data_IF_512720553367
#
_entry.id   IF_512720553367
#
_cell.length_a   1.000
_cell.length_b   1.000
_cell.length_c   1.000
_cell.angle_alpha   90.00
_cell.angle_beta   90.00
_cell.angle_gamma   90.00
#
_symmetry.space_group_name_H-M   'P 1'
#
loop_
_entity.id
_entity.type
_entity.pdbx_description
1 polymer ?
#
# COMPACT_ATOMS: atom_id res chain seq x y z
N UNK A 1 8.56 14.90 -43.94
CA UNK A 1 7.19 13.84 -43.33
C UNK A 1 7.47 13.39 -41.82
N UNK A 2 6.63 14.04 -40.82
CA UNK A 2 6.50 14.10 -39.23
C UNK A 2 6.09 12.97 -39.03
N UNK A 3 7.02 11.33 -38.62
CA UNK A 3 6.40 10.45 -37.95
C UNK A 3 5.87 10.36 -36.82
N UNK A 4 4.74 10.43 -36.57
CA UNK A 4 3.96 10.59 -35.39
C UNK A 4 4.25 9.25 -35.04
N UNK A 5 4.88 8.87 -33.69
CA UNK A 5 5.08 8.01 -32.81
C UNK A 5 3.86 7.53 -32.19
N UNK A 6 3.24 6.30 -32.36
CA UNK A 6 1.95 6.58 -31.61
C UNK A 6 2.24 5.89 -30.77
N UNK A 7 2.46 6.87 -28.91
CA UNK A 7 2.51 5.69 -27.69
C UNK A 7 1.47 4.67 -27.71
N UNK A 8 1.91 3.27 -27.92
CA UNK A 8 1.16 2.33 -27.50
C UNK A 8 0.70 2.32 -25.88
N UNK A 9 -0.30 2.78 -26.18
CA UNK A 9 -1.00 2.25 -24.84
C UNK A 9 -0.75 0.72 -24.23
N UNK A 10 0.54 0.60 -23.38
CA UNK A 10 0.34 -1.03 -22.86
C UNK A 10 -0.21 -1.09 -22.13
N UNK A 11 -1.45 -2.51 -22.52
CA UNK A 11 -2.44 -2.78 -21.57
C UNK A 11 -1.50 -4.09 -20.62
N UNK A 12 0.04 -4.14 -21.01
CA UNK A 12 0.55 -5.56 -20.41
C UNK A 12 2.11 -4.89 -19.49
N UNK A 13 1.95 -5.09 -18.28
CA UNK A 13 2.64 -5.29 -17.16
C UNK A 13 4.24 -4.65 -17.36
N UNK A 14 4.32 -3.34 -17.14
CA UNK A 14 6.00 -2.93 -17.01
C UNK A 14 6.85 -2.93 -16.11
N UNK A 15 8.03 -2.86 -16.29
CA UNK A 15 8.99 -2.63 -15.13
C UNK A 15 9.36 -1.37 -14.73
N UNK A 16 8.90 -0.87 -13.56
CA UNK A 16 9.43 0.23 -13.14
C UNK A 16 11.30 -0.06 -12.30
N UNK A 17 11.46 -0.88 -11.64
CA UNK A 17 12.40 -0.80 -10.65
C UNK A 17 12.79 -2.50 -10.30
N UNK A 18 13.46 -3.13 -10.77
CA UNK A 18 13.93 -4.40 -10.30
C UNK A 18 15.56 -3.79 -9.23
N UNK A 19 15.62 -4.14 -8.43
CA UNK A 19 16.83 -3.76 -7.45
C UNK A 19 17.04 -4.52 -6.06
N UNK A 20 18.01 -4.88 -5.46
CA UNK A 20 18.15 -5.27 -3.84
C UNK A 20 17.39 -6.19 -3.93
N UNK A 21 16.77 -7.76 -4.79
CA UNK A 21 15.16 -8.59 -4.42
C UNK A 21 14.04 -7.12 -3.92
N UNK A 22 13.92 -6.11 -4.38
CA UNK A 22 12.51 -5.98 -5.05
C UNK A 22 12.27 -5.48 -6.11
N UNK A 23 11.02 -5.78 -6.36
CA UNK A 23 10.44 -5.20 -7.97
C UNK A 23 8.98 -5.23 -7.70
N UNK A 24 9.30 -3.46 -8.82
CA UNK A 24 8.22 -2.79 -8.72
C UNK A 24 7.59 -2.68 -10.31
N UNK A 25 6.26 -3.50 -10.40
CA UNK A 25 5.83 -3.34 -11.91
C UNK A 25 4.24 -2.58 -12.08
N UNK A 26 4.14 -2.02 -12.92
CA UNK A 26 3.18 -1.13 -13.07
C UNK A 26 2.16 -1.47 -14.66
N UNK A 27 0.66 -1.38 -14.54
CA UNK A 27 -0.03 -1.38 -15.88
C UNK A 27 -0.78 0.01 -15.76
N UNK A 28 -0.70 0.42 -17.19
CA UNK A 28 -1.33 1.76 -17.40
C UNK A 28 -2.75 1.25 -17.44
N UNK A 29 -3.92 1.73 -16.84
CA UNK A 29 -5.49 2.00 -17.36
C UNK A 29 -5.80 2.43 -18.44
N UNK A 30 -7.09 2.86 -18.79
CA UNK A 30 -7.64 3.43 -20.52
C UNK A 30 -7.50 4.91 -19.53
N UNK A 31 -7.87 5.29 -18.36
CA UNK A 31 -7.76 6.21 -17.53
C UNK A 31 -6.89 7.20 -17.47
N UNK A 32 -5.77 6.71 -17.52
CA UNK A 32 -4.25 6.83 -16.91
C UNK A 32 -3.52 6.76 -15.90
N UNK A 33 -4.26 6.23 -15.16
CA UNK A 33 -4.32 5.85 -13.68
C UNK A 33 -3.52 4.13 -14.14
N UNK A 34 -2.23 4.51 -13.16
CA UNK A 34 -1.68 2.72 -13.15
C UNK A 34 -2.29 2.39 -12.20
N UNK A 35 -1.79 0.67 -11.86
CA UNK A 35 -1.92 -0.42 -11.40
C UNK A 35 -0.91 -0.68 -10.72
N UNK A 36 -0.16 -0.86 -9.41
CA UNK A 36 1.41 -1.48 -9.20
C UNK A 36 1.49 -3.00 -8.67
N UNK A 37 2.01 -3.29 -8.43
CA UNK A 37 2.40 -5.02 -8.56
C UNK A 37 4.01 -4.51 -7.86
N UNK A 38 4.15 -5.19 -6.36
CA UNK A 38 5.65 -5.00 -6.18
C UNK A 38 5.86 -5.67 -5.03
N UNK A 39 6.80 -6.01 -4.80
CA UNK A 39 7.69 -7.53 -3.89
C UNK A 39 8.81 -7.14 -3.52
N UNK A 40 8.85 -8.08 -2.39
CA UNK A 40 10.17 -7.84 -1.45
C UNK A 40 10.57 -9.25 -0.90
N UNK A 41 11.30 -9.93 -1.11
CA UNK A 41 11.93 -10.82 0.30
C UNK A 41 12.45 -10.18 1.34
N UNK A 42 12.14 -11.05 2.40
CA UNK A 42 13.01 -10.32 3.93
C UNK A 42 13.00 -12.10 4.15
N UNK A 43 14.20 -11.59 4.69
CA UNK A 43 14.82 -12.60 5.11
C UNK A 43 14.76 -12.85 6.51
N UNK A 44 14.55 -14.19 7.28
CA UNK A 44 14.07 -14.84 8.96
C UNK A 44 13.24 -13.70 9.36
N UNK A 45 11.99 -13.47 8.30
CA UNK A 45 10.45 -12.68 8.87
C UNK A 45 9.62 -13.87 8.70
N UNK A 46 8.44 -13.44 9.35
CA UNK A 46 7.31 -14.07 9.14
C UNK A 46 6.20 -12.86 9.07
N UNK A 47 4.85 -13.71 8.32
CA UNK A 47 3.37 -12.40 8.01
C UNK A 47 3.04 -11.91 9.58
N UNK A 48 3.73 -12.61 10.77
CA UNK A 48 3.21 -12.17 12.13
C UNK A 48 3.89 -10.84 12.50
N UNK A 49 5.31 -11.04 12.39
CA UNK A 49 6.05 -9.48 11.97
C UNK A 49 5.55 -8.43 11.50
N UNK A 50 5.26 -8.70 9.83
CA UNK A 50 4.64 -7.75 9.14
C UNK A 50 3.34 -7.11 9.67
N UNK A 51 2.68 -7.80 10.45
CA UNK A 51 1.25 -7.61 10.93
C UNK A 51 1.43 -6.76 12.13
N UNK A 52 2.73 -7.15 13.37
CA UNK A 52 3.02 -6.38 14.56
C UNK A 52 3.53 -4.92 13.46
N UNK A 53 4.50 -4.59 12.83
CA UNK A 53 5.01 -3.45 12.07
C UNK A 53 4.03 -2.76 11.89
N UNK A 54 2.23 -3.06 10.86
CA UNK A 54 1.90 -2.47 10.36
C UNK A 54 0.49 -1.76 11.68
N UNK A 55 0.66 -2.38 12.64
CA UNK A 55 -0.70 -1.98 13.63
C UNK A 55 0.55 -1.22 14.70
N UNK A 56 2.16 -0.77 14.55
CA UNK A 56 2.38 -0.06 14.93
C UNK A 56 2.11 1.04 14.32
N UNK A 57 0.86 1.96 14.29
CA UNK A 57 0.76 3.53 13.41
C UNK A 57 1.46 4.70 13.44
N UNK A 58 2.00 4.53 14.99
CA UNK A 58 3.23 5.58 15.62
C UNK A 58 4.09 5.76 14.37
N UNK A 59 4.53 4.57 14.16
CA UNK A 59 6.20 4.30 13.58
C UNK A 59 5.39 4.30 12.05
N UNK A 60 4.44 3.89 11.68
CA UNK A 60 4.06 4.37 10.20
C UNK A 60 4.76 5.09 9.50
N UNK A 61 4.63 6.39 9.76
CA UNK A 61 5.98 7.43 8.80
C UNK A 61 7.66 7.14 9.23
N UNK A 62 7.95 6.19 9.53
CA UNK A 62 9.21 5.67 9.71
C UNK A 62 9.30 4.83 8.34
N UNK A 63 8.28 4.15 7.71
CA UNK A 63 8.39 2.84 7.17
C UNK A 63 7.53 3.02 5.92
N UNK A 64 6.35 3.82 5.79
CA UNK A 64 5.87 4.15 4.60
C UNK A 64 5.69 5.48 3.79
N UNK A 65 6.54 5.46 3.10
CA UNK A 65 7.05 6.65 1.97
C UNK A 65 5.90 7.51 1.59
N UNK A 66 5.53 8.84 2.01
CA UNK A 66 4.46 9.96 1.62
C UNK A 66 3.65 9.40 2.79
N UNK A 67 3.79 8.61 3.87
CA UNK A 67 2.38 8.71 5.19
C UNK A 67 2.86 10.21 5.93
N UNK A 68 2.05 10.60 6.41
CA UNK A 68 1.71 11.83 7.47
C UNK A 68 1.45 11.20 8.88
N UNK A 69 0.23 10.32 8.91
CA UNK A 69 0.23 9.80 9.78
C UNK A 69 -0.82 8.64 9.62
N UNK A 70 -0.62 7.64 10.73
CA UNK A 70 -1.79 7.21 10.32
C UNK A 70 -2.68 6.90 11.67
N UNK A 71 -3.87 6.44 11.89
CA UNK A 71 -4.77 6.64 12.79
C UNK A 71 -6.27 4.96 12.58
N UNK A 72 -5.90 3.98 13.37
CA UNK A 72 -6.61 3.05 14.29
C UNK A 72 -8.10 3.67 14.07
N UNK A 73 -8.99 3.75 13.41
CA UNK A 73 -10.24 4.31 13.87
C UNK A 73 -11.28 3.64 15.10
N UNK A 74 -10.91 2.35 14.27
CA UNK A 74 -12.00 1.28 15.22
C UNK A 74 -11.41 -0.38 14.13
N UNK A 75 -11.70 -0.90 15.63
CA UNK A 75 -11.53 -2.61 14.94
C UNK A 75 -12.86 -3.22 15.04
N UNK A 76 -13.09 -3.46 13.83
CA UNK A 76 -14.45 -4.30 13.44
C UNK A 76 -14.56 -6.00 14.22
N UNK A 77 -13.59 -6.60 14.17
CA UNK A 77 -13.41 -7.51 14.69
C UNK A 77 -11.82 -7.91 14.76
N UNK A 78 -11.06 -9.24 14.84
CA UNK A 78 -9.68 -9.62 15.32
C UNK A 78 -9.63 -9.34 13.94
N UNK A 79 -9.99 -9.56 12.60
CA UNK A 79 -9.35 -9.79 11.18
C UNK A 79 -9.66 -7.89 10.47
N UNK A 80 -10.43 -7.33 11.06
CA UNK A 80 -11.25 -6.11 10.11
C UNK A 80 -10.88 -4.91 11.05
N UNK A 81 -10.34 -4.15 10.47
CA UNK A 81 -10.11 -2.53 10.67
C UNK A 81 -10.60 -1.80 9.92
N UNK A 82 -10.99 -0.40 10.74
CA UNK A 82 -11.13 1.13 10.00
C UNK A 82 -10.32 1.68 9.76
N UNK A 83 -9.53 2.21 9.31
CA UNK A 83 -8.10 3.08 9.39
C UNK A 83 -8.27 4.41 8.34
N UNK A 84 -8.15 5.15 9.22
CA UNK A 84 -7.56 6.80 8.50
C UNK A 84 -5.79 6.88 8.37
N UNK A 85 -5.83 7.52 6.82
CA UNK A 85 -4.49 7.67 6.76
C UNK A 85 -4.20 9.14 5.78
N UNK A 86 -3.51 9.46 6.54
CA UNK A 86 -3.21 10.90 5.97
C UNK A 86 -1.90 11.00 5.33
N UNK A 87 -1.71 11.52 3.71
CA UNK A 87 -0.25 11.66 3.18
C UNK A 87 0.05 13.10 2.92
N UNK A 88 1.22 12.94 3.38
CA UNK A 88 1.96 14.04 2.56
C UNK A 88 1.93 14.39 0.57
N UNK A 89 1.82 15.39 0.56
CA UNK A 89 1.68 15.55 -0.72
C UNK A 89 3.01 16.86 -1.87
N UNK A 90 2.95 16.18 -2.82
CA UNK A 90 4.68 17.36 -3.55
C UNK A 90 3.89 18.47 -3.62
N UNK A 91 4.46 19.86 -3.07
CA UNK A 91 3.87 21.43 -3.08
C UNK A 91 3.70 21.24 -4.61
N UNK A 92 3.24 21.86 -5.22
CA UNK A 92 1.61 22.87 -4.55
C UNK A 92 0.38 21.99 -4.50
N UNK A 93 0.61 20.42 -4.83
CA UNK A 93 -0.89 19.73 -4.59
C UNK A 93 -0.91 19.64 -3.15
N UNK A 94 -2.94 19.95 -2.96
CA UNK A 94 -2.79 19.22 -1.66
C UNK A 94 -2.56 18.07 -0.92
N UNK A 95 -2.13 17.75 0.04
CA UNK A 95 -2.60 16.72 1.21
C UNK A 95 -4.04 15.46 0.43
N UNK A 96 -3.51 14.44 0.60
CA UNK A 96 -4.54 13.38 0.79
C UNK A 96 -4.85 12.45 2.13
N UNK A 97 -6.32 12.40 1.68
CA UNK A 97 -6.48 11.09 3.02
C UNK A 97 -7.49 10.03 2.34
N UNK A 98 -7.39 9.11 3.04
CA UNK A 98 -7.83 7.97 2.71
C UNK A 98 -8.46 6.78 4.02
N UNK A 99 -10.25 6.72 4.40
CA UNK A 99 -10.18 5.96 5.21
C UNK A 99 -10.56 4.70 4.39
N UNK A 100 -10.27 3.84 5.06
CA UNK A 100 -10.49 2.11 4.37
C UNK A 100 -10.47 1.13 5.19
N UNK A 101 -11.37 -0.27 4.40
CA UNK A 101 -11.43 -1.23 5.31
C UNK A 101 -10.63 -1.75 4.86
N UNK A 102 -10.08 -2.77 6.46
CA UNK A 102 -8.68 -3.67 6.14
C UNK A 102 -9.89 -5.19 6.47
N UNK A 103 -9.21 -6.09 5.41
CA UNK A 103 -9.67 -7.44 5.90
C UNK A 103 -8.44 -8.61 6.06
N UNK A 104 -8.19 -9.06 7.04
CA UNK A 104 -6.83 -9.73 6.90
C UNK A 104 -7.58 -11.11 7.21
N UNK A 105 -7.14 -12.03 6.24
CA UNK A 105 -7.59 -13.26 5.79
C UNK A 105 -6.61 -14.48 5.57
N UNK A 106 -6.71 -15.91 5.24
CA UNK A 106 -5.67 -16.63 4.77
C UNK A 106 -6.39 -17.15 3.37
N UNK A 107 -5.38 -17.32 2.39
CA UNK A 107 -5.45 -17.96 1.06
C UNK A 107 -5.04 -19.48 1.00
N UNK A 108 -3.78 -19.65 1.66
CA UNK A 108 -3.66 -21.04 2.19
C UNK A 108 -2.97 -21.43 3.52
N UNK A 109 -2.54 -22.16 4.01
CA UNK A 109 -1.38 -22.50 4.93
C UNK A 109 -0.42 -21.26 5.00
N UNK A 110 0.69 -21.44 3.85
CA UNK A 110 1.78 -20.22 3.86
C UNK A 110 1.34 -19.32 3.28
N UNK A 111 0.01 -18.71 3.63
CA UNK A 111 -0.24 -17.54 2.37
C UNK A 111 -0.93 -16.83 3.25
N UNK A 112 -0.96 -15.78 4.02
CA UNK A 112 -2.23 -14.55 4.01
C UNK A 112 -2.44 -13.49 3.04
N UNK A 113 -3.50 -12.60 3.42
CA UNK A 113 -3.96 -11.44 2.54
C UNK A 113 -4.72 -10.54 3.58
N UNK A 114 -3.93 -9.16 3.15
CA UNK A 114 -4.81 -8.07 4.05
C UNK A 114 -5.06 -7.49 2.45
N UNK A 115 -6.45 -7.30 2.22
CA UNK A 115 -7.37 -6.70 1.10
C UNK A 115 -7.63 -5.70 1.91
N UNK A 116 -7.32 -4.22 1.23
CA UNK A 116 -7.82 -2.66 1.85
C UNK A 116 -8.68 -2.21 0.29
N UNK A 117 -9.79 -1.83 1.25
CA UNK A 117 -10.59 -0.70 0.10
C UNK A 117 -11.20 0.36 0.86
N UNK A 118 -11.45 1.68 0.15
CA UNK A 118 -11.82 2.54 0.04
C UNK A 118 -12.98 2.48 0.81
N UNK A 119 -13.12 3.40 1.77
CA UNK A 119 -14.69 3.42 2.29
C UNK A 119 -14.13 5.00 2.51
N UNK A 120 -14.77 5.89 1.83
CA UNK A 120 -14.95 7.06 2.21
C UNK A 120 -15.86 7.90 2.66
N UNK A 121 -16.84 7.54 2.97
CA UNK A 121 -17.96 7.87 3.52
C UNK A 121 -17.64 7.87 5.06
N UNK A 122 -16.74 6.70 5.44
CA UNK A 122 -16.70 6.18 7.44
C UNK A 122 -16.40 7.35 7.99
N UNK A 123 -15.76 8.55 7.26
CA UNK A 123 -15.21 9.89 8.06
C UNK A 123 -15.72 11.05 7.25
N UNK A 124 -16.39 12.32 7.81
CA UNK A 124 -16.00 13.43 7.13
C UNK A 124 -15.04 14.17 6.29
N UNK A 125 -14.80 14.36 5.39
CA UNK A 125 -13.93 15.06 4.26
C UNK A 125 -12.87 16.16 5.65
N UNK A 126 -11.84 16.41 5.54
CA UNK A 126 -10.92 17.10 6.06
C UNK A 126 -10.64 18.29 4.71
N UNK A 127 -11.13 19.60 5.75
CA UNK A 127 -10.72 20.98 5.11
C UNK A 127 -9.26 20.80 4.64
N UNK A 128 -9.28 21.15 3.15
CA UNK A 128 -7.98 21.30 2.52
C UNK A 128 -7.33 20.55 2.23
N UNK A 129 -7.59 19.39 2.31
CA UNK A 129 -7.03 18.06 1.92
C UNK A 129 -8.42 17.08 1.03
N UNK A 130 -7.79 15.97 0.10
CA UNK A 130 -8.19 15.22 -1.01
C UNK A 130 -8.61 13.65 -0.76
N UNK A 131 -9.88 13.63 -0.19
CA UNK A 131 -10.12 12.40 -0.52
C UNK A 131 -9.98 11.47 -1.04
N UNK A 132 -8.83 10.15 -1.09
CA UNK A 132 -9.21 8.95 -2.21
C UNK A 132 -10.11 8.28 -1.71
N UNK A 133 -11.29 8.08 -3.10
CA UNK A 133 -12.53 7.24 -2.75
C UNK A 133 -12.54 6.33 -3.45
N UNK A 134 -11.36 6.02 -4.85
CA UNK A 134 -11.70 4.91 -5.20
C UNK A 134 -10.24 3.89 -5.15
N UNK A 135 -9.71 3.13 -4.21
CA UNK A 135 -9.02 2.39 -3.96
C UNK A 135 -8.91 0.82 -3.67
N UNK A 136 -8.52 -0.04 -4.28
CA UNK A 136 -8.20 -1.26 -3.88
C UNK A 136 -6.70 -2.23 -3.33
N UNK A 137 -6.40 -1.87 -2.42
CA UNK A 137 -5.01 -2.67 -2.47
C UNK A 137 -4.88 -3.94 -1.54
N UNK A 138 -3.90 -4.70 -1.51
CA UNK A 138 -3.87 -6.19 -1.17
C UNK A 138 -1.98 -5.96 -0.87
N UNK A 139 -2.02 -6.23 0.54
CA UNK A 139 -0.82 -6.96 1.15
C UNK A 139 -0.63 -8.63 1.18
N UNK A 140 -0.13 -9.73 0.57
CA UNK A 140 0.28 -10.67 0.60
C UNK A 140 1.92 -11.37 1.57
N UNK A 141 1.49 -12.22 2.27
CA UNK A 141 2.47 -12.69 2.95
C UNK A 141 2.70 -14.05 2.82
N UNK A 142 3.54 -14.50 1.66
CA UNK A 142 3.89 -15.88 1.53
C UNK A 142 5.16 -16.31 2.14
N UNK A 143 5.13 -17.52 3.08
CA UNK A 143 6.33 -17.96 4.00
C UNK A 143 7.16 -18.53 2.82
N UNK A 144 8.46 -18.35 2.86
CA UNK A 144 9.08 -19.37 1.78
C UNK A 144 10.78 -19.75 2.75
N UNK A 145 9.82 -21.10 3.53
CA UNK A 145 11.18 -21.91 4.31
C UNK A 145 11.05 -20.77 5.89
N UNK A 146 12.36 -20.21 5.51
CA UNK A 146 12.57 -19.07 6.64
C UNK A 146 11.88 -17.73 6.80
N UNK A 147 12.17 -17.59 5.34
CA UNK A 147 12.14 -16.15 4.51
C UNK A 147 10.25 -16.02 4.11
N UNK A 148 10.56 -14.84 4.25
CA UNK A 148 8.63 -14.16 4.15
C UNK A 148 9.10 -13.16 2.67
N UNK A 149 8.45 -13.27 1.55
CA UNK A 149 7.52 -12.56 0.39
C UNK A 149 6.66 -11.88 0.82
N UNK A 150 6.68 -10.55 0.90
CA UNK A 150 5.73 -9.65 1.00
C UNK A 150 5.43 -9.20 -0.84
N UNK A 151 4.46 -9.09 -0.94
CA UNK A 151 3.48 -8.65 -1.95
C UNK A 151 2.39 -7.24 -1.93
N UNK A 152 2.75 -6.31 -2.33
CA UNK A 152 2.21 -5.25 -2.81
C UNK A 152 1.58 -4.90 -4.13
N UNK A 153 -0.06 -5.29 -4.17
CA UNK A 153 -0.89 -4.74 -5.19
C UNK A 153 -1.60 -3.78 -5.07
N UNK A 154 -1.58 -2.41 -5.45
CA UNK A 154 -2.60 -1.36 -5.48
C UNK A 154 -3.21 -0.79 -6.71
N UNK A 155 -4.08 -0.57 -6.05
CA UNK A 155 -4.88 0.53 -7.58
C UNK A 155 -5.64 1.81 -7.04
N UNK A 156 -5.37 2.74 -7.06
CA UNK A 156 -5.84 3.82 -6.27
C UNK A 156 -5.64 5.26 -7.26
N UNK A 157 -6.96 5.62 -7.39
CA UNK A 157 -7.67 6.90 -7.91
C UNK A 157 -7.09 8.16 -6.62
N UNK A 158 -5.79 8.94 -7.36
CA UNK A 158 -5.36 10.32 -6.35
C UNK A 158 -6.37 11.31 -6.15
N UNK A 159 -7.58 11.60 -7.23
CA UNK A 159 -8.91 12.56 -6.85
C UNK A 159 -8.20 13.62 -6.94
N UNK A 160 -9.20 14.91 -7.29
CA UNK A 160 -8.49 16.59 -7.94
C UNK A 160 -7.70 16.84 -9.12
N UNK A 161 -6.95 17.53 -9.03
CA UNK A 161 -6.13 18.34 -10.53
C UNK A 161 -5.14 17.74 -10.45
N UNK A 162 -4.88 16.80 -9.81
CA UNK A 162 -3.08 16.23 -9.88
C UNK A 162 -2.93 15.84 -11.10
N UNK A 163 -1.79 15.84 -11.88
CA UNK A 163 -1.72 15.18 -13.20
C UNK A 163 -1.60 13.72 -13.06
N UNK A 164 -2.02 12.90 -13.63
CA UNK A 164 -1.73 11.30 -13.95
C UNK A 164 -0.04 11.05 -14.02
N UNK A 165 0.77 11.56 -14.81
CA UNK A 165 1.78 11.43 -15.29
C UNK A 165 2.45 11.93 -13.58
N UNK A 166 2.35 12.62 -12.80
CA UNK A 166 2.71 13.35 -11.64
C UNK A 166 2.26 12.23 -10.52
N UNK A 167 1.06 11.99 -10.19
CA UNK A 167 0.66 10.78 -9.34
C UNK A 167 1.63 9.63 -9.52
N UNK A 168 1.49 9.02 -10.72
CA UNK A 168 2.16 7.77 -11.06
C UNK A 168 3.16 8.03 -10.97
N UNK A 169 3.99 8.45 -11.11
CA UNK A 169 5.81 8.47 -10.76
C UNK A 169 5.93 8.81 -9.21
N UNK A 170 5.38 9.80 -8.31
CA UNK A 170 5.21 9.73 -7.20
C UNK A 170 4.88 7.86 -6.24
N UNK A 171 3.97 7.56 -6.73
CA UNK A 171 3.41 6.17 -6.56
C UNK A 171 4.13 5.07 -6.10
N UNK A 172 4.86 5.33 -7.56
CA UNK A 172 6.38 4.21 -8.14
C UNK A 172 7.40 4.62 -7.15
N UNK A 173 7.40 5.78 -6.90
CA UNK A 173 8.64 5.81 -6.00
C UNK A 173 8.55 5.05 -4.60
N UNK A 174 7.22 6.10 -4.15
CA UNK A 174 6.97 5.77 -2.78
C UNK A 174 6.77 4.12 -2.89
N UNK A 175 5.77 3.51 -3.50
CA UNK A 175 6.19 1.82 -3.30
C UNK A 175 7.65 1.18 -3.54
N UNK A 176 8.53 2.04 -3.95
CA UNK A 176 9.39 1.20 -3.95
C UNK A 176 10.21 1.56 -2.68
N UNK A 177 10.59 2.75 -1.99
CA UNK A 177 10.90 3.36 -1.19
C UNK A 177 10.28 2.67 0.35
N UNK A 178 9.08 2.67 0.28
CA UNK A 178 8.02 1.38 1.15
C UNK A 178 8.94 0.15 1.65
N UNK A 179 8.93 -0.41 0.57
CA UNK A 179 9.39 -2.06 0.67
C UNK A 179 10.85 -2.01 1.16
N UNK A 180 12.03 -0.88 0.73
CA UNK A 180 12.89 -0.66 1.32
C UNK A 180 12.89 -0.65 2.78
N UNK A 181 11.86 0.28 2.88
CA UNK A 181 12.12 0.57 4.74
C UNK A 181 11.03 -0.47 5.13
N UNK A 182 10.36 -1.10 4.88
CA UNK A 182 9.61 -2.42 5.32
C UNK A 182 10.60 -3.11 5.65
N UNK A 183 11.56 -3.61 4.75
CA UNK A 183 12.60 -4.61 4.77
C UNK A 183 13.12 -4.59 5.67
N UNK A 184 13.98 -3.02 5.68
CA UNK A 184 14.84 -2.82 7.09
C UNK A 184 13.89 -3.05 8.32
N UNK A 185 12.71 -2.55 8.38
CA UNK A 185 11.85 -2.38 9.98
C UNK A 185 12.08 -4.43 10.31
N UNK A 186 11.24 -4.97 9.05
CA UNK A 186 11.68 -6.28 9.36
C UNK A 186 12.78 -6.65 9.87
N UNK A 187 13.78 -7.00 8.95
CA UNK A 187 15.15 -7.38 9.38
C UNK A 187 15.67 -6.86 10.95
N UNK A 188 15.41 -5.99 11.40
CA UNK A 188 15.88 -5.38 12.69
C UNK A 188 14.85 -5.30 13.43
N UNK A 189 14.11 -5.59 13.06
CA UNK A 189 12.89 -5.99 14.21
C UNK A 189 12.17 -4.16 15.25
N UNK A 190 12.41 -3.36 14.48
CA UNK A 190 12.19 -2.09 15.16
C UNK A 190 11.26 -1.26 14.86
N UNK A 191 10.32 -2.37 15.54
CA UNK A 191 8.27 -1.91 15.91
C UNK A 191 8.19 -2.31 16.90
N UNK A 192 7.30 -1.64 17.94
CA UNK A 192 6.76 -1.70 19.34
C UNK A 192 5.81 -3.17 18.92
N UNK A 193 5.53 -3.45 20.45
CA UNK A 193 3.92 -4.53 20.01
C UNK A 193 3.21 -3.88 21.05
N UNK A 194 2.94 -2.76 21.10
CA UNK A 194 2.11 -1.96 22.50
C UNK A 194 0.57 -2.39 21.38
N UNK A 195 0.51 -2.25 20.03
CA UNK A 195 -0.96 -2.95 19.48
C UNK A 195 -0.99 -3.87 19.24
N UNK A 196 -2.01 -4.21 19.17
CA UNK A 196 -3.19 -5.86 18.97
C UNK A 196 -2.74 -5.86 17.75
N UNK A 197 -1.94 -6.68 16.61
CA UNK A 197 -1.94 -6.74 15.22
C UNK A 197 -3.09 -7.63 15.19
N UNK A 198 -3.55 -7.78 13.53
CA UNK A 198 -5.14 -8.26 13.50
C UNK A 198 -4.51 -9.68 12.73
N UNK A 199 -5.59 -10.42 13.15
CA UNK A 199 -5.35 -11.85 12.88
C UNK A 199 -6.21 -12.61 11.63
N UNK A 200 -5.44 -13.44 11.42
CA UNK A 200 -6.73 -13.77 9.93
C UNK A 200 -7.71 -14.67 10.47
N UNK A 201 -8.75 -14.21 9.58
CA UNK A 201 -10.06 -14.39 10.08
C UNK A 201 -11.48 -14.69 8.99
N UNK A 202 -12.60 -14.60 9.37
CA UNK A 202 -13.55 -14.46 7.96
C UNK A 202 -13.98 -12.93 8.13
N UNK A 203 -13.79 -12.33 7.26
CA UNK A 203 -14.17 -10.73 7.07
C UNK A 203 -16.15 -11.34 6.42
N UNK A 204 -16.34 -9.49 6.83
CA UNK A 204 -17.91 -9.20 6.66
C UNK A 204 -17.72 -9.79 4.39
N UNK A 205 -18.37 -10.27 3.97
CA UNK A 205 -18.70 -10.45 2.43
C UNK A 205 -19.06 -9.41 2.12
#
# INVERSE_FOLDING_TARGET
MLSISAFANSTEWQTYKQQDGISVTYKTHQNGIIEISASVLVKNAKAHDFMVLLSDTDNAPDWLENVKSVTLMERLSPSETLVYTHFNSPWPVSDRDLVSYSCYHRLSEHKTELKIISQPHAKPAVNGVVRIKDLTAFWRLTHQQNDLLVSHQAYADPAGSIPHWLSNKVSLKSVFETLQSLRKELSYNRFTRLNTPSVPGKCAS
#
